data_IF_249534224658
#
_entry.id   IF_249534224658
#
_cell.length_a   1.000
_cell.length_b   1.000
_cell.length_c   1.000
_cell.angle_alpha   90.00
_cell.angle_beta   90.00
_cell.angle_gamma   90.00
#
_symmetry.space_group_name_H-M   'P 1'
#
loop_
_entity.id
_entity.type
_entity.pdbx_description
1 polymer ?
#
# COMPACT_ATOMS: atom_id res chain seq x y z
N UNK A 1 25.79 -20.88 12.90
CA UNK A 1 24.74 -19.61 13.47
C UNK A 1 23.13 -19.70 13.32
N UNK A 2 22.10 -19.84 14.43
CA UNK A 2 20.87 -19.14 13.67
C UNK A 2 20.55 -17.96 13.35
N UNK A 3 20.11 -17.88 11.98
CA UNK A 3 20.04 -17.18 11.66
C UNK A 3 18.76 -15.83 12.22
N UNK A 4 19.69 -14.86 12.43
CA UNK A 4 18.55 -13.47 12.93
C UNK A 4 17.10 -13.23 12.32
N UNK A 5 16.35 -13.82 13.20
CA UNK A 5 14.80 -14.15 12.70
C UNK A 5 14.65 -11.86 12.58
N UNK A 6 14.29 -12.12 11.09
CA UNK A 6 13.88 -10.63 10.52
C UNK A 6 12.51 -10.19 11.10
N UNK A 7 11.71 -10.54 11.64
CA UNK A 7 10.47 -10.54 12.22
C UNK A 7 10.27 -10.58 13.29
N UNK A 8 11.18 -10.70 14.31
CA UNK A 8 10.75 -10.43 16.17
C UNK A 8 10.06 -9.06 16.34
N UNK A 9 8.48 -10.07 16.65
CA UNK A 9 7.59 -8.66 17.19
C UNK A 9 7.87 -8.28 18.38
N UNK A 10 7.78 -6.87 18.64
CA UNK A 10 8.20 -6.71 19.90
C UNK A 10 6.97 -6.89 20.60
N UNK A 11 7.72 -7.06 22.11
CA UNK A 11 7.09 -7.76 23.26
C UNK A 11 6.02 -6.56 23.20
N UNK A 12 6.10 -5.48 23.15
CA UNK A 12 4.88 -4.20 23.52
C UNK A 12 3.26 -4.10 22.72
N UNK A 13 3.50 -5.09 21.41
CA UNK A 13 2.30 -5.06 20.78
C UNK A 13 1.28 -6.38 21.17
N UNK A 14 0.29 -5.79 21.73
CA UNK A 14 -0.52 -6.06 22.16
C UNK A 14 -1.04 -7.43 21.43
N UNK A 15 -1.74 -7.63 20.32
CA UNK A 15 -1.60 -8.73 19.42
C UNK A 15 -0.43 -9.87 19.86
N UNK A 16 0.24 -9.44 19.91
CA UNK A 16 1.92 -10.52 20.78
C UNK A 16 1.39 -11.23 21.39
N UNK A 17 1.19 -10.16 22.46
CA UNK A 17 0.80 -10.89 24.13
C UNK A 17 -1.02 -11.55 24.47
N UNK A 18 -1.63 -11.29 23.01
CA UNK A 18 -2.84 -12.31 23.22
C UNK A 18 -2.39 -13.56 22.74
N UNK A 19 -1.71 -13.93 21.33
CA UNK A 19 -1.44 -15.14 20.79
C UNK A 19 -0.53 -15.47 22.33
N UNK A 20 0.37 -15.21 22.68
CA UNK A 20 0.87 -15.91 23.69
C UNK A 20 0.37 -16.25 24.58
N UNK A 21 -0.79 -15.44 25.29
CA UNK A 21 -2.27 -15.91 26.46
C UNK A 21 -2.75 -16.79 26.06
N UNK A 22 -3.02 -17.65 24.65
CA UNK A 22 -3.54 -18.17 24.21
C UNK A 22 -2.64 -19.63 23.91
N UNK A 23 -1.85 -19.42 24.40
CA UNK A 23 -0.58 -20.79 24.00
C UNK A 23 -0.03 -20.75 22.95
N UNK A 24 0.10 -19.43 22.07
CA UNK A 24 0.92 -19.39 20.77
C UNK A 24 2.91 -19.16 21.39
N UNK A 25 3.15 -19.84 20.63
CA UNK A 25 4.77 -20.06 20.79
C UNK A 25 5.65 -19.34 19.90
N UNK A 26 6.48 -18.65 20.07
CA UNK A 26 7.01 -17.40 18.88
C UNK A 26 7.35 -18.55 18.15
N UNK A 27 8.80 -19.38 18.64
CA UNK A 27 9.33 -20.58 17.19
C UNK A 27 8.34 -21.06 16.28
N UNK A 28 7.09 -21.50 16.70
CA UNK A 28 5.66 -21.89 16.44
C UNK A 28 5.21 -21.39 14.98
N UNK A 29 4.65 -22.29 14.19
CA UNK A 29 3.71 -21.54 13.25
C UNK A 29 2.43 -22.17 14.20
N UNK A 30 1.30 -21.51 13.60
CA UNK A 30 -0.09 -21.40 14.40
C UNK A 30 -1.06 -23.03 13.75
N UNK A 31 -1.71 -23.52 14.64
CA UNK A 31 -2.46 -24.78 14.15
C UNK A 31 -2.40 -25.46 14.90
N UNK A 32 -3.09 -26.97 15.18
CA UNK A 32 -2.84 -27.83 16.36
C UNK A 32 -1.45 -28.52 16.50
N UNK A 33 -0.08 -28.71 15.53
CA UNK A 33 0.73 -29.39 15.83
C UNK A 33 2.11 -28.11 14.92
N UNK A 34 1.36 -26.84 14.89
CA UNK A 34 2.43 -25.41 14.68
C UNK A 34 2.72 -25.47 13.01
N UNK A 35 1.45 -26.55 11.85
CA UNK A 35 1.88 -26.75 10.78
C UNK A 35 1.90 -25.09 9.89
N UNK A 36 1.61 -24.57 10.74
CA UNK A 36 1.04 -23.07 9.79
C UNK A 36 2.91 -22.40 9.48
N UNK A 37 2.57 -21.97 8.49
CA UNK A 37 3.81 -20.76 8.53
C UNK A 37 3.61 -19.68 9.75
N UNK A 38 5.02 -19.66 9.82
CA UNK A 38 5.92 -18.67 11.07
C UNK A 38 5.86 -17.24 10.42
N UNK A 39 6.55 -17.22 9.26
CA UNK A 39 6.66 -16.02 8.62
C UNK A 39 5.25 -15.34 7.44
N UNK A 40 5.16 -14.32 7.37
CA UNK A 40 4.49 -14.18 6.44
C UNK A 40 4.63 -14.34 4.94
N UNK A 41 3.96 -14.35 3.87
CA UNK A 41 4.83 -15.03 2.62
C UNK A 41 4.65 -13.63 2.05
N UNK A 42 6.19 -13.67 1.16
CA UNK A 42 6.53 -12.57 0.40
C UNK A 42 5.36 -12.44 -0.49
N UNK A 43 5.61 -11.18 -0.95
CA UNK A 43 4.53 -10.97 -2.36
C UNK A 43 5.31 -10.35 -3.23
N UNK A 44 4.57 -10.24 -4.45
CA UNK A 44 5.18 -9.19 -5.52
C UNK A 44 4.12 -8.02 -5.86
N UNK A 45 4.98 -7.02 -5.44
CA UNK A 45 3.89 -5.87 -6.19
C UNK A 45 3.69 -5.72 -7.67
N UNK A 46 2.66 -5.76 -8.20
CA UNK A 46 2.76 -5.49 -10.00
C UNK A 46 2.69 -4.35 -9.95
N UNK A 47 4.06 -3.10 -10.36
CA UNK A 47 3.72 -2.20 -11.01
C UNK A 47 3.90 -1.30 -12.04
N UNK A 48 3.57 -2.48 -13.11
CA UNK A 48 4.14 -2.42 -14.49
C UNK A 48 2.68 -3.01 -15.35
N UNK A 49 2.23 -2.57 -16.80
CA UNK A 49 1.00 -2.85 -17.33
C UNK A 49 1.65 -4.04 -18.40
N UNK A 50 2.58 -4.76 -18.14
CA UNK A 50 2.72 -6.01 -18.73
C UNK A 50 2.41 -7.16 -18.80
N UNK A 51 2.62 -8.12 -19.51
CA UNK A 51 1.78 -9.24 -19.27
C UNK A 51 2.40 -10.21 -18.37
N UNK A 52 1.89 -11.18 -17.98
CA UNK A 52 2.45 -12.37 -17.04
C UNK A 52 4.05 -13.18 -17.73
N UNK A 53 4.62 -13.40 -17.04
CA UNK A 53 5.52 -13.86 -17.35
C UNK A 53 6.38 -12.85 -18.08
N UNK A 54 6.59 -11.61 -18.83
CA UNK A 54 7.75 -10.84 -18.56
C UNK A 54 8.58 -10.48 -17.60
N UNK A 55 9.92 -10.82 -17.98
CA UNK A 55 10.72 -11.03 -16.51
C UNK A 55 11.03 -9.27 -16.54
N UNK A 56 10.42 -8.87 -15.57
CA UNK A 56 10.32 -7.39 -14.38
C UNK A 56 11.55 -7.67 -13.50
N UNK A 57 12.84 -7.50 -14.06
CA UNK A 57 14.09 -7.37 -13.18
C UNK A 57 14.05 -6.48 -12.16
N UNK A 58 13.09 -5.67 -11.86
CA UNK A 58 13.21 -4.72 -11.03
C UNK A 58 11.35 -5.29 -10.18
N UNK A 59 10.96 -6.36 -10.30
CA UNK A 59 9.80 -6.80 -9.27
C UNK A 59 10.71 -8.25 -8.41
N UNK A 60 11.02 -7.42 -7.22
CA UNK A 60 11.21 -7.76 -6.18
C UNK A 60 10.59 -8.49 -5.19
N UNK A 61 10.49 -9.61 -5.04
CA UNK A 61 9.63 -10.67 -4.12
C UNK A 61 9.93 -10.18 -2.42
N UNK A 62 8.96 -9.11 -1.42
CA UNK A 62 8.73 -8.98 -0.46
C UNK A 62 7.44 -8.87 0.19
N UNK A 63 7.10 -8.37 1.48
CA UNK A 63 6.02 -8.29 2.02
C UNK A 63 5.69 -6.74 1.47
N UNK A 64 4.80 -6.89 1.04
CA UNK A 64 4.61 -5.37 0.36
C UNK A 64 3.43 -5.15 1.35
N UNK A 65 3.09 -5.17 2.32
CA UNK A 65 2.46 -4.70 3.37
C UNK A 65 2.97 -4.43 4.94
N UNK A 66 4.30 -3.53 4.51
CA UNK A 66 5.37 -2.93 5.66
C UNK A 66 4.46 -2.17 6.41
N UNK A 67 4.36 -1.96 7.87
CA UNK A 67 3.36 -1.17 8.99
C UNK A 67 4.15 0.48 8.30
N UNK A 68 4.84 0.57 7.72
CA UNK A 68 4.54 2.18 7.23
C UNK A 68 4.40 2.35 6.14
N UNK A 69 4.50 1.18 4.85
CA UNK A 69 3.54 1.44 3.62
C UNK A 69 2.08 1.69 4.22
N UNK A 70 1.53 0.65 4.55
CA UNK A 70 0.14 0.41 5.75
C UNK A 70 -0.66 2.10 6.07
N UNK A 71 0.55 2.71 7.51
CA UNK A 71 0.59 4.13 7.54
C UNK A 71 0.14 5.07 6.72
N UNK A 72 1.05 4.82 5.39
CA UNK A 72 0.81 5.25 4.53
C UNK A 72 -0.39 5.84 3.91
N UNK A 73 -0.83 4.87 3.54
CA UNK A 73 -1.87 4.55 2.86
C UNK A 73 -3.11 4.73 3.77
N UNK A 74 -3.22 5.17 4.96
CA UNK A 74 -3.99 5.74 5.60
C UNK A 74 -4.14 6.99 5.56
N UNK A 75 -3.09 7.50 5.52
CA UNK A 75 -3.54 9.20 4.95
C UNK A 75 -3.75 9.59 3.63
N UNK A 76 -5.05 9.30 3.84
CA UNK A 76 -5.81 9.96 2.82
C UNK A 76 -5.65 11.19 2.61
N UNK A 77 -4.82 11.30 1.20
CA UNK A 77 -4.94 12.93 0.80
C UNK A 77 -6.26 14.02 0.44
N UNK A 78 -6.77 14.53 1.02
CA UNK A 78 -7.93 15.19 -0.01
C UNK A 78 -7.07 15.62 -1.29
N UNK A 79 -8.24 15.42 -2.27
CA UNK A 79 -7.35 15.83 -4.09
C UNK A 79 -8.23 17.12 -4.30
N UNK A 80 -7.16 18.01 -3.41
CA UNK A 80 -7.21 19.57 -3.81
C UNK A 80 -6.97 19.76 -5.04
N UNK A 81 -5.98 19.46 -5.44
CA UNK A 81 -5.57 19.09 -7.41
C UNK A 81 -7.06 19.56 -7.79
N UNK A 82 -8.18 18.54 -8.09
CA UNK A 82 -9.09 18.10 -8.41
C UNK A 82 -9.84 19.33 -8.99
N UNK A 83 -10.15 20.05 -7.92
CA UNK A 83 -11.09 21.43 -7.65
C UNK A 83 -10.15 22.84 -8.28
N UNK A 84 -9.02 22.62 -8.32
CA UNK A 84 -8.53 23.75 -8.78
C UNK A 84 -8.71 23.96 -10.42
N UNK A 85 -8.37 22.57 -10.68
CA UNK A 85 -8.25 21.72 -12.78
C UNK A 85 -10.00 22.08 -13.35
N UNK A 86 -10.82 22.06 -12.60
CA UNK A 86 -12.49 22.57 -12.38
C UNK A 86 -12.27 23.71 -12.75
N UNK A 87 -11.92 24.58 -11.98
CA UNK A 87 -12.12 25.89 -11.52
C UNK A 87 -10.98 26.47 -12.89
N UNK A 88 -10.20 26.14 -13.12
CA UNK A 88 -9.28 26.69 -14.18
C UNK A 88 -10.59 26.29 -15.64
N UNK A 89 -10.71 25.04 -15.77
CA UNK A 89 -11.09 24.91 -17.00
C UNK A 89 -12.71 25.49 -17.40
N UNK A 90 -13.31 25.97 -16.32
CA UNK A 90 -14.46 27.03 -16.29
C UNK A 90 -14.14 28.26 -16.34
N UNK A 91 -13.36 28.72 -16.06
CA UNK A 91 -12.43 30.14 -16.50
C UNK A 91 -12.41 30.39 -18.22
N UNK A 92 -11.33 29.02 -18.08
CA UNK A 92 -11.12 28.92 -19.79
C UNK A 92 -12.49 28.88 -20.66
N UNK A 93 -13.72 28.22 -20.47
CA UNK A 93 -14.65 28.24 -20.93
C UNK A 93 -15.35 30.03 -20.77
N UNK A 94 -15.55 30.47 -20.16
CA UNK A 94 -15.76 32.05 -20.06
C UNK A 94 -15.38 32.32 -20.71
N UNK A 95 -13.94 33.07 -20.88
CA UNK A 95 -13.49 33.57 -21.74
C UNK A 95 -13.40 33.07 -23.04
N UNK A 96 -13.35 32.03 -23.44
CA UNK A 96 -14.16 31.72 -25.10
C UNK A 96 -15.52 32.09 -25.47
N UNK A 97 -15.88 31.96 -24.52
CA UNK A 97 -17.44 32.26 -25.08
C UNK A 97 -17.77 33.93 -24.95
N UNK A 98 -16.99 34.99 -23.92
CA UNK A 98 -16.82 36.23 -24.63
C UNK A 98 -15.95 36.63 -25.35
N UNK A 99 -15.01 35.93 -25.71
CA UNK A 99 -14.52 35.98 -27.08
C UNK A 99 -15.02 36.11 -28.32
N UNK A 100 -15.58 34.98 -28.22
CA UNK A 100 -16.76 34.61 -29.60
C UNK A 100 -17.73 35.11 -29.69
N UNK A 101 -18.56 35.82 -28.38
CA UNK A 101 -19.14 37.29 -28.87
C UNK A 101 -18.56 38.37 -29.30
N UNK A 102 -17.34 38.86 -28.68
CA UNK A 102 -16.69 39.43 -29.37
C UNK A 102 -16.74 39.56 -31.11
N UNK A 103 -16.36 38.80 -31.27
CA UNK A 103 -15.65 38.22 -32.99
C UNK A 103 -17.22 38.35 -33.55
N UNK A 104 -18.44 38.24 -32.98
CA UNK A 104 -19.96 37.98 -33.63
C UNK A 104 -20.41 39.79 -34.12
N UNK A 105 -20.18 40.71 -33.48
CA UNK A 105 -20.18 41.86 -33.62
C UNK A 105 -19.26 42.46 -34.52
#
# INVERSE_FOLDING_TARGET
MPSADILVLNGDNVGFHMLRSQGWQYEQGLGKEGQGKRHPVATVLKRDRLCLGHKDQRSRKRVTHSHEEIEKEKKWQPKEKGKEWARKARLESKERVALLHYLKD
#
